data_IF_264368518079
#
_entry.id   IF_264368518079
#
_cell.length_a   1.000
_cell.length_b   1.000
_cell.length_c   1.000
_cell.angle_alpha   90.00
_cell.angle_beta   90.00
_cell.angle_gamma   90.00
#
_symmetry.space_group_name_H-M   'P 1'
#
loop_
_entity.id
_entity.type
_entity.pdbx_description
1 polymer ?
#
# COMPACT_ATOMS: atom_id res chain seq x y z
N UNK A 1 181.12 41.65 -45.90
CA UNK A 1 181.97 42.76 -46.59
C UNK A 1 181.11 43.56 -46.68
N UNK A 2 181.56 44.63 -45.80
CA UNK A 2 182.23 45.91 -46.35
C UNK A 2 181.09 46.80 -46.46
N UNK A 3 180.37 48.06 -45.89
CA UNK A 3 181.45 49.28 -45.46
C UNK A 3 180.80 50.35 -46.56
N UNK A 4 180.81 51.54 -46.34
CA UNK A 4 181.22 52.17 -45.86
C UNK A 4 180.97 53.93 -46.26
N UNK A 5 180.21 54.49 -45.03
CA UNK A 5 181.19 55.31 -45.04
C UNK A 5 180.98 56.96 -45.24
N UNK A 6 181.14 57.83 -44.26
CA UNK A 6 181.95 59.40 -44.45
C UNK A 6 180.99 60.59 -44.81
N UNK A 7 180.95 61.35 -43.51
CA UNK A 7 181.47 62.37 -43.59
C UNK A 7 181.21 64.17 -44.67
N UNK A 8 180.25 64.92 -43.66
CA UNK A 8 181.22 65.97 -43.47
C UNK A 8 181.07 67.22 -44.13
N UNK A 9 180.42 68.11 -43.77
CA UNK A 9 180.24 69.89 -43.85
C UNK A 9 179.42 71.08 -45.09
N UNK A 10 178.49 71.54 -43.77
CA UNK A 10 178.67 72.99 -44.45
C UNK A 10 178.24 74.00 -45.95
N UNK A 11 177.03 74.08 -46.44
CA UNK A 11 176.83 75.67 -45.97
C UNK A 11 175.12 75.94 -45.94
N UNK A 12 174.82 77.50 -45.79
CA UNK A 12 173.59 78.11 -44.98
C UNK A 12 172.59 78.18 -46.92
N UNK A 13 171.18 77.77 -46.78
CA UNK A 13 170.59 79.19 -47.57
C UNK A 13 168.62 78.15 -47.31
N UNK A 14 168.42 79.93 -47.35
CA UNK A 14 166.57 80.34 -46.53
C UNK A 14 165.75 79.61 -47.85
N UNK A 15 164.88 78.75 -47.98
CA UNK A 15 163.49 79.26 -48.07
C UNK A 15 162.87 77.27 -48.50
N UNK A 16 161.57 76.84 -48.45
CA UNK A 16 160.73 77.31 -48.25
C UNK A 16 159.37 76.86 -47.32
N UNK A 17 158.90 77.06 -46.14
CA UNK A 17 158.91 76.22 -45.22
C UNK A 17 156.64 76.63 -45.66
N UNK A 18 155.62 77.25 -46.67
CA UNK A 18 154.89 77.61 -46.44
C UNK A 18 153.95 76.42 -47.21
N UNK A 19 154.43 75.39 -48.22
CA UNK A 19 154.01 74.11 -48.95
C UNK A 19 153.16 73.32 -47.80
N UNK A 20 153.80 72.98 -46.57
CA UNK A 20 153.48 72.05 -45.66
C UNK A 20 152.52 72.61 -44.47
N UNK A 21 152.11 73.54 -44.71
CA UNK A 21 150.78 74.40 -43.88
C UNK A 21 149.42 74.54 -44.74
N UNK A 22 149.34 74.59 -45.92
CA UNK A 22 148.58 74.32 -46.87
C UNK A 22 147.97 73.01 -47.33
N UNK A 23 148.71 71.67 -47.36
CA UNK A 23 148.43 70.78 -47.51
C UNK A 23 148.01 69.85 -46.33
N UNK A 24 148.38 69.91 -45.33
CA UNK A 24 147.37 69.98 -43.71
C UNK A 24 146.28 70.42 -43.71
N UNK A 25 145.92 71.70 -43.65
CA UNK A 25 144.36 72.41 -44.05
C UNK A 25 143.43 72.00 -44.89
N UNK A 26 144.38 71.27 -45.99
CA UNK A 26 143.30 70.81 -46.92
C UNK A 26 143.01 69.24 -46.36
N UNK A 27 143.71 68.50 -45.85
CA UNK A 27 143.55 67.36 -44.92
C UNK A 27 142.56 67.19 -43.98
N UNK A 28 142.73 68.52 -42.75
CA UNK A 28 141.84 68.38 -42.33
C UNK A 28 140.44 68.73 -42.90
N UNK A 29 140.38 69.75 -43.48
CA UNK A 29 138.72 69.88 -44.06
C UNK A 29 138.49 69.04 -44.42
N UNK A 30 138.82 67.67 -45.41
CA UNK A 30 138.37 66.72 -46.15
C UNK A 30 137.93 65.92 -44.90
N UNK A 31 138.75 65.78 -43.66
CA UNK A 31 138.18 65.27 -42.83
C UNK A 31 137.07 65.17 -42.18
N UNK A 32 136.55 66.65 -41.74
CA UNK A 32 135.89 67.36 -41.15
C UNK A 32 134.25 67.39 -42.36
N UNK A 33 135.06 67.33 -43.24
CA UNK A 33 133.76 66.70 -44.27
C UNK A 33 133.34 65.70 -44.27
N UNK A 34 133.86 64.55 -44.09
CA UNK A 34 133.74 63.14 -44.17
C UNK A 34 132.79 62.84 -42.87
N UNK A 35 133.18 63.77 -41.91
CA UNK A 35 132.93 63.18 -40.03
C UNK A 35 131.35 63.75 -40.64
N UNK A 36 131.31 65.13 -40.74
CA UNK A 36 130.15 65.61 -41.25
C UNK A 36 128.98 64.67 -41.70
N UNK A 37 129.21 64.53 -42.96
CA UNK A 37 128.38 63.87 -43.84
C UNK A 37 128.27 62.31 -43.68
N UNK A 38 128.68 61.91 -42.26
CA UNK A 38 128.46 60.50 -41.70
C UNK A 38 127.81 60.48 -40.58
N UNK A 39 128.15 61.94 -40.31
CA UNK A 39 127.02 62.49 -39.18
C UNK A 39 125.00 62.78 -39.42
N UNK A 40 125.69 63.26 -40.47
CA UNK A 40 124.07 63.67 -41.27
C UNK A 40 123.76 62.52 -41.36
N UNK A 41 124.38 61.65 -42.24
CA UNK A 41 123.97 59.98 -42.61
C UNK A 41 123.11 59.29 -41.62
N UNK A 42 123.67 59.48 -40.43
CA UNK A 42 123.03 58.56 -39.08
C UNK A 42 121.71 59.40 -38.63
N UNK A 43 121.86 60.44 -38.42
CA UNK A 43 120.66 61.32 -37.91
C UNK A 43 119.67 61.26 -38.91
N UNK A 44 120.12 61.51 -40.61
CA UNK A 44 118.55 60.65 -41.21
C UNK A 44 118.46 59.55 -40.91
N UNK A 45 119.09 58.08 -40.94
CA UNK A 45 118.94 56.92 -40.52
C UNK A 45 118.03 56.95 -39.24
N UNK A 46 118.28 57.46 -37.86
CA UNK A 46 117.89 57.74 -37.11
C UNK A 46 116.19 58.58 -36.86
N UNK A 47 115.91 59.80 -37.67
CA UNK A 47 114.64 60.25 -37.92
C UNK A 47 113.53 59.51 -38.66
N UNK A 48 114.24 58.67 -39.73
CA UNK A 48 113.50 57.92 -41.07
C UNK A 48 113.08 56.93 -39.87
N UNK A 49 113.82 56.34 -38.93
CA UNK A 49 113.08 55.19 -38.91
C UNK A 49 112.31 55.41 -37.44
N UNK A 50 112.32 56.70 -36.88
CA UNK A 50 111.71 56.70 -35.82
C UNK A 50 110.13 57.50 -36.68
N UNK A 51 110.02 58.52 -38.01
CA UNK A 51 108.69 58.22 -38.27
C UNK A 51 108.25 57.03 -39.00
N UNK A 52 109.12 56.07 -39.43
CA UNK A 52 108.72 54.61 -40.15
C UNK A 52 107.63 53.97 -38.83
N UNK A 53 108.22 54.27 -37.31
CA UNK A 53 107.31 53.86 -36.48
C UNK A 53 106.00 54.11 -36.25
N UNK A 54 106.74 55.70 -35.93
CA UNK A 54 104.96 56.36 -35.74
C UNK A 54 103.99 56.08 -36.96
N UNK A 55 104.26 56.01 -37.97
CA UNK A 55 103.71 55.73 -39.24
C UNK A 55 102.96 54.20 -39.07
N UNK A 56 103.94 53.27 -38.45
CA UNK A 56 102.96 51.81 -38.28
C UNK A 56 102.38 51.80 -36.94
N UNK A 57 103.07 52.49 -35.65
CA UNK A 57 102.29 52.59 -34.88
C UNK A 57 100.61 53.15 -35.18
N UNK A 58 100.42 54.21 -36.10
CA UNK A 58 99.21 54.81 -36.44
C UNK A 58 98.73 53.90 -37.30
N UNK A 59 99.08 52.95 -38.01
CA UNK A 59 98.79 52.39 -38.68
C UNK A 59 97.58 51.06 -37.95
N UNK A 60 98.64 50.78 -36.82
CA UNK A 60 97.96 49.55 -35.86
C UNK A 60 97.13 50.47 -34.97
N UNK A 61 97.25 51.58 -34.41
CA UNK A 61 96.08 52.18 -34.18
C UNK A 61 94.74 52.11 -34.70
N UNK A 62 94.86 52.63 -36.67
CA UNK A 62 93.82 52.80 -37.24
C UNK A 62 92.81 51.02 -37.27
N UNK A 63 94.08 50.04 -37.60
CA UNK A 63 93.39 48.71 -37.61
C UNK A 63 92.44 48.39 -36.33
N UNK A 64 93.09 48.84 -35.40
CA UNK A 64 92.43 48.33 -33.67
C UNK A 64 91.59 49.12 -33.81
N UNK A 65 91.20 50.43 -34.10
CA UNK A 65 90.11 50.83 -34.12
C UNK A 65 89.08 50.13 -34.96
N UNK A 66 89.43 49.88 -36.30
CA UNK A 66 88.56 49.49 -36.98
C UNK A 66 87.81 48.24 -36.76
N UNK A 67 88.49 47.44 -36.20
CA UNK A 67 88.30 46.21 -35.18
C UNK A 67 87.39 45.93 -34.03
N UNK A 68 87.34 46.89 -33.56
CA UNK A 68 87.58 47.34 -32.23
C UNK A 68 85.84 48.31 -32.87
N UNK A 69 85.47 48.82 -33.42
CA UNK A 69 84.28 49.41 -34.37
C UNK A 69 83.44 48.07 -35.02
N UNK A 70 84.28 47.15 -35.43
CA UNK A 70 83.50 45.80 -36.10
C UNK A 70 83.25 44.79 -34.65
N UNK A 71 83.71 44.73 -33.90
CA UNK A 71 83.26 44.00 -32.91
C UNK A 71 82.11 44.67 -32.00
N UNK A 72 82.14 46.18 -31.90
CA UNK A 72 80.73 46.85 -31.22
C UNK A 72 79.49 46.41 -31.70
N UNK A 73 79.99 46.95 -33.82
CA UNK A 73 78.50 46.64 -34.67
C UNK A 73 78.28 44.62 -34.42
N UNK A 74 79.05 44.36 -34.26
CA UNK A 74 78.29 42.79 -34.35
C UNK A 74 78.01 42.89 -33.01
N UNK A 75 78.35 43.16 -31.66
CA UNK A 75 77.76 43.06 -30.67
C UNK A 75 76.38 43.61 -30.60
N UNK A 76 76.73 44.82 -30.90
CA UNK A 76 74.87 45.21 -31.05
C UNK A 76 73.86 44.41 -31.95
N UNK A 77 74.25 43.85 -32.97
CA UNK A 77 73.57 43.19 -34.07
C UNK A 77 73.04 41.94 -32.95
N UNK A 78 73.74 40.97 -32.21
CA UNK A 78 73.62 39.80 -31.61
C UNK A 78 72.44 40.39 -30.39
N UNK A 79 72.98 41.73 -29.66
CA UNK A 79 72.06 42.21 -28.62
C UNK A 79 70.43 42.33 -29.35
N UNK A 80 70.73 42.76 -30.85
CA UNK A 80 68.95 43.07 -31.44
C UNK A 80 68.75 41.95 -31.68
N UNK A 81 69.33 40.71 -32.25
CA UNK A 81 68.95 39.58 -32.57
C UNK A 81 68.40 38.80 -31.35
N UNK A 82 69.03 38.78 -30.00
CA UNK A 82 68.68 38.15 -29.06
C UNK A 82 67.51 38.78 -28.51
N UNK A 83 66.92 40.28 -28.52
CA UNK A 83 65.91 41.30 -28.10
C UNK A 83 64.89 40.67 -28.91
N UNK A 84 65.10 40.52 -30.53
CA UNK A 84 63.73 39.81 -31.40
C UNK A 84 63.51 38.87 -30.97
N UNK A 85 64.48 37.72 -30.80
CA UNK A 85 64.41 36.36 -30.44
C UNK A 85 63.31 36.37 -29.11
N UNK A 86 63.57 37.11 -28.09
CA UNK A 86 63.17 37.11 -27.16
C UNK A 86 61.69 38.01 -27.22
N UNK A 87 61.40 38.67 -28.12
CA UNK A 87 59.90 39.28 -28.18
C UNK A 87 59.20 38.41 -29.47
N UNK A 88 59.91 37.61 -29.71
CA UNK A 88 59.23 36.45 -30.75
C UNK A 88 58.74 34.95 -29.86
N UNK A 89 59.68 34.93 -28.91
CA UNK A 89 59.71 33.95 -27.92
C UNK A 89 58.25 34.16 -26.94
N UNK A 90 58.44 35.79 -26.39
CA UNK A 90 57.10 36.20 -25.19
C UNK A 90 55.57 36.23 -26.78
N UNK A 91 55.83 36.27 -27.97
CA UNK A 91 54.43 35.99 -28.41
C UNK A 91 54.36 34.83 -28.65
N UNK A 92 54.80 34.00 -28.90
CA UNK A 92 54.66 32.51 -29.30
C UNK A 92 53.98 31.99 -27.86
N UNK A 93 54.82 32.46 -26.67
CA UNK A 93 54.11 32.06 -25.35
C UNK A 93 53.03 32.43 -25.34
N UNK A 94 52.62 33.69 -25.79
CA UNK A 94 51.34 34.23 -25.24
C UNK A 94 50.08 33.78 -25.85
N UNK A 95 50.52 33.09 -27.59
CA UNK A 95 49.66 32.51 -28.24
C UNK A 95 49.63 31.14 -27.63
N UNK A 96 50.32 30.48 -27.34
CA UNK A 96 50.23 28.77 -26.25
C UNK A 96 49.28 28.80 -25.48
N UNK A 97 49.72 30.16 -24.74
CA UNK A 97 48.57 30.42 -23.52
C UNK A 97 46.99 30.28 -23.59
N UNK A 98 47.11 31.34 -24.84
CA UNK A 98 45.69 31.81 -25.26
C UNK A 98 45.11 30.47 -26.01
N UNK A 99 45.96 29.56 -26.59
CA UNK A 99 45.18 28.45 -27.43
C UNK A 99 44.81 27.22 -26.04
N UNK A 100 46.37 27.14 -24.88
CA UNK A 100 45.31 26.16 -23.66
C UNK A 100 44.50 26.66 -23.24
N UNK A 101 43.98 28.10 -23.04
CA UNK A 101 42.67 28.57 -22.30
C UNK A 101 41.58 28.46 -23.10
N UNK A 102 41.85 28.42 -24.26
CA UNK A 102 40.58 28.05 -25.36
C UNK A 102 40.22 26.56 -25.08
N UNK A 103 41.53 25.72 -25.16
CA UNK A 103 41.66 24.26 -25.01
C UNK A 103 40.67 23.87 -23.65
N UNK A 104 40.98 24.54 -22.83
CA UNK A 104 40.41 24.36 -21.09
C UNK A 104 38.98 24.80 -21.20
N UNK A 105 38.81 26.00 -21.61
CA UNK A 105 37.48 26.33 -21.87
C UNK A 105 36.56 25.45 -23.26
N UNK A 106 36.88 24.74 -23.76
CA UNK A 106 36.52 23.55 -24.79
C UNK A 106 35.91 22.99 -23.84
N UNK A 107 36.58 21.98 -23.35
CA UNK A 107 36.35 20.87 -22.52
C UNK A 107 35.77 20.80 -21.53
N UNK A 108 35.55 22.33 -20.51
CA UNK A 108 34.63 22.32 -19.66
C UNK A 108 33.03 22.63 -20.39
N UNK A 109 33.04 23.09 -21.98
CA UNK A 109 31.64 23.22 -22.63
C UNK A 109 31.39 22.04 -22.92
N UNK A 110 32.43 21.11 -23.47
CA UNK A 110 31.75 19.50 -23.75
C UNK A 110 31.50 18.75 -22.69
N UNK A 111 31.97 19.04 -21.40
CA UNK A 111 31.81 18.57 -20.06
C UNK A 111 30.21 18.90 -19.35
N UNK A 112 29.88 19.96 -19.69
CA UNK A 112 28.80 20.69 -19.37
C UNK A 112 27.74 19.77 -20.28
N UNK A 113 28.03 20.55 -21.56
CA UNK A 113 27.19 19.63 -22.92
C UNK A 113 27.04 18.42 -21.83
N UNK A 114 27.85 17.02 -21.79
CA UNK A 114 27.89 15.71 -21.58
C UNK A 114 26.67 15.72 -20.34
N UNK A 115 26.89 16.48 -19.46
CA UNK A 115 25.93 16.25 -17.71
C UNK A 115 24.43 16.91 -18.28
N UNK A 116 24.45 18.07 -19.09
CA UNK A 116 22.96 18.10 -19.64
C UNK A 116 22.49 17.30 -20.21
N UNK A 117 23.11 16.71 -21.23
CA UNK A 117 22.51 15.75 -21.69
C UNK A 117 22.19 14.20 -21.16
N UNK A 118 22.84 13.90 -20.30
CA UNK A 118 22.42 12.47 -18.91
C UNK A 118 21.26 13.05 -18.00
N UNK A 119 21.38 14.52 -17.93
CA UNK A 119 20.16 15.16 -17.22
C UNK A 119 18.82 14.89 -18.06
N UNK A 120 18.77 15.03 -19.45
CA UNK A 120 17.42 14.93 -20.47
C UNK A 120 17.51 13.75 -20.36
N UNK A 121 18.12 13.02 -20.41
CA UNK A 121 18.15 11.07 -20.80
C UNK A 121 17.28 10.73 -19.43
N UNK A 122 17.96 11.24 -18.49
CA UNK A 122 17.57 11.03 -16.82
C UNK A 122 15.86 11.33 -17.11
N UNK A 123 15.50 12.71 -17.23
CA UNK A 123 14.08 12.92 -17.35
C UNK A 123 13.30 12.35 -18.17
N UNK A 124 13.98 12.16 -19.80
CA UNK A 124 12.84 11.66 -20.58
C UNK A 124 12.92 9.65 -19.97
N UNK A 125 13.82 9.55 -19.35
CA UNK A 125 13.92 8.22 -18.71
C UNK A 125 12.56 8.16 -17.33
N UNK A 126 12.35 9.29 -16.85
CA UNK A 126 11.62 9.04 -15.85
C UNK A 126 9.97 9.75 -16.27
N UNK A 127 9.85 10.32 -17.38
CA UNK A 127 8.50 10.55 -18.59
C UNK A 127 8.39 9.56 -18.58
N UNK A 128 9.10 8.72 -19.15
CA UNK A 128 8.27 7.35 -19.92
C UNK A 128 7.79 6.81 -18.91
N UNK A 129 8.91 5.81 -17.78
CA UNK A 129 8.04 5.34 -16.52
C UNK A 129 6.54 6.18 -16.06
N UNK A 130 6.56 7.57 -15.66
CA UNK A 130 5.27 7.85 -15.53
C UNK A 130 4.33 8.01 -16.53
N UNK A 131 4.01 8.03 -17.41
CA UNK A 131 3.46 7.43 -19.16
C UNK A 131 3.18 5.92 -18.45
N UNK A 132 3.79 5.30 -18.48
CA UNK A 132 3.87 3.43 -18.11
C UNK A 132 2.81 3.35 -16.88
N UNK A 133 3.37 4.03 -15.80
CA UNK A 133 2.50 4.05 -14.68
C UNK A 133 0.93 4.73 -14.28
N UNK A 134 0.97 5.69 -15.52
CA UNK A 134 -0.47 6.00 -15.89
C UNK A 134 -1.46 5.57 -16.47
N UNK A 135 -0.49 4.34 -17.23
CA UNK A 135 -1.48 3.33 -18.49
C UNK A 135 -2.06 2.25 -17.54
N UNK A 136 -1.40 2.11 -17.09
CA UNK A 136 -1.84 0.73 -15.72
C UNK A 136 -2.98 1.11 -14.81
N UNK A 137 -2.70 2.40 -14.15
CA UNK A 137 -3.46 3.06 -13.25
C UNK A 137 -5.11 3.30 -14.33
N UNK A 138 -5.05 3.93 -15.54
CA UNK A 138 -6.18 3.99 -16.27
C UNK A 138 -6.43 2.11 -16.74
N UNK A 139 -5.92 1.43 -16.73
CA UNK A 139 -6.16 -0.05 -17.10
C UNK A 139 -7.25 -0.78 -15.92
N UNK A 140 -6.28 -0.02 -14.79
CA UNK A 140 -7.16 -0.82 -13.38
C UNK A 140 -8.36 -0.03 -13.20
N UNK A 141 -8.46 1.45 -13.21
CA UNK A 141 -9.55 1.59 -13.08
C UNK A 141 -11.01 1.63 -13.97
N UNK A 142 -10.52 1.39 -14.96
CA UNK A 142 -11.12 0.30 -15.62
C UNK A 142 -11.88 -1.06 -15.52
N UNK A 143 -11.00 -1.64 -15.00
CA UNK A 143 -11.23 -3.18 -14.69
C UNK A 143 -12.22 -2.43 -13.09
N UNK A 144 -11.50 -1.86 -12.82
CA UNK A 144 -12.44 -1.44 -10.87
C UNK A 144 -14.01 -1.21 -11.94
N UNK A 145 -14.74 -0.26 -12.54
CA UNK A 145 -15.32 0.18 -12.96
C UNK A 145 -16.21 -0.98 -13.78
N UNK A 146 -15.76 -1.80 -14.10
CA UNK A 146 -16.34 -3.14 -14.85
C UNK A 146 -16.94 -3.95 -13.13
N UNK A 147 -15.57 -3.98 -12.55
CA UNK A 147 -16.64 -4.90 -11.35
C UNK A 147 -17.38 -4.22 -10.52
N UNK A 148 -17.62 -2.65 -10.48
CA UNK A 148 -18.66 -1.86 -9.65
C UNK A 148 -19.96 -2.00 -10.41
N UNK A 149 -19.89 -1.64 -11.94
CA UNK A 149 -20.89 -2.00 -13.11
C UNK A 149 -21.63 -3.84 -12.49
N UNK A 150 -20.70 -4.56 -12.38
CA UNK A 150 -21.42 -5.96 -12.15
C UNK A 150 -21.52 -6.47 -10.77
N UNK A 151 -21.21 -5.32 -9.97
CA UNK A 151 -22.05 -5.66 -8.60
C UNK A 151 -23.38 -4.87 -8.61
N UNK A 152 -23.50 -3.76 -9.53
CA UNK A 152 -24.24 -2.88 -9.39
C UNK A 152 -25.37 -3.87 -10.16
N UNK A 153 -25.49 -4.42 -10.84
CA UNK A 153 -26.00 -5.35 -11.82
C UNK A 153 -26.80 -6.46 -10.56
N UNK A 154 -25.67 -7.05 -10.06
CA UNK A 154 -25.98 -8.51 -8.78
C UNK A 154 -26.86 -7.79 -7.91
N UNK A 155 -26.44 -6.53 -7.14
CA UNK A 155 -27.42 -6.01 -5.92
C UNK A 155 -29.04 -5.83 -6.78
N UNK A 156 -29.02 -4.79 -8.11
CA UNK A 156 -30.57 -4.61 -8.31
C UNK A 156 -31.15 -6.19 -8.66
N UNK A 157 -30.52 -6.98 -9.07
CA UNK A 157 -31.01 -8.37 -9.47
C UNK A 157 -31.76 -8.78 -8.05
N UNK A 158 -30.72 -8.62 -6.77
CA UNK A 158 -31.17 -9.31 -5.31
C UNK A 158 -32.09 -8.55 -5.09
N UNK A 159 -32.12 -7.52 -5.21
CA UNK A 159 -32.93 -6.29 -4.78
C UNK A 159 -34.69 -6.77 -5.31
N UNK A 160 -34.67 -7.40 -6.29
CA UNK A 160 -35.82 -7.74 -7.23
C UNK A 160 -36.19 -8.87 -7.15
N UNK A 161 -35.29 -10.19 -6.52
CA UNK A 161 -36.04 -11.61 -6.10
C UNK A 161 -36.14 -11.14 -4.36
N UNK A 162 -35.98 -9.80 -4.30
CA UNK A 162 -36.03 -9.82 -2.00
C UNK A 162 -37.58 -9.09 -2.53
N UNK A 163 -37.64 -8.58 -3.05
CA UNK A 163 -39.31 -7.48 -3.30
C UNK A 163 -40.51 -8.73 -3.68
N UNK A 164 -39.72 -10.05 -4.58
CA UNK A 164 -41.36 -10.81 -4.98
C UNK A 164 -41.18 -11.75 -4.00
N UNK A 165 -40.12 -11.73 -3.22
CA UNK A 165 -40.03 -13.13 -1.68
C UNK A 165 -40.73 -12.80 -0.97
N UNK A 166 -40.74 -11.22 -0.62
CA UNK A 166 -41.70 -10.51 0.08
C UNK A 166 -42.94 -10.68 -0.50
N UNK A 167 -43.31 -10.27 -1.33
CA UNK A 167 -44.90 -10.51 -2.15
C UNK A 167 -44.94 -11.60 -1.78
N UNK A 168 -44.63 -12.64 -2.37
CA UNK A 168 -44.75 -14.33 -2.38
C UNK A 168 -45.40 -14.51 -0.85
N UNK A 169 -44.33 -14.19 0.01
CA UNK A 169 -44.76 -14.73 1.78
C UNK A 169 -45.75 -13.59 2.34
N UNK A 170 -45.96 -12.68 1.66
CA UNK A 170 -47.33 -11.83 2.62
C UNK A 170 -48.77 -12.59 1.90
N UNK A 171 -48.15 -13.04 0.42
CA UNK A 171 -49.53 -13.72 -0.22
C UNK A 171 -49.93 -15.02 0.30
N UNK A 172 -48.64 -16.18 0.56
CA UNK A 172 -49.01 -17.08 1.46
C UNK A 172 -48.96 -17.31 2.57
N UNK A 173 -48.96 -15.93 3.44
CA UNK A 173 -49.78 -15.64 4.59
C UNK A 173 -50.68 -15.29 5.20
N UNK A 174 -51.56 -14.49 3.67
CA UNK A 174 -52.82 -14.01 3.37
C UNK A 174 -53.77 -15.59 3.13
N UNK A 175 -53.34 -15.62 2.21
CA UNK A 175 -53.81 -17.46 1.77
C UNK A 175 -54.02 -18.56 3.25
N UNK A 176 -52.80 -18.58 3.93
CA UNK A 176 -53.05 -19.48 5.18
C UNK A 176 -54.01 -18.96 6.10
N UNK A 177 -53.96 -17.94 6.30
CA UNK A 177 -54.74 -17.40 7.48
C UNK A 177 -56.18 -17.56 7.36
N UNK A 178 -56.46 -17.50 5.69
CA UNK A 178 -57.81 -18.07 5.36
C UNK A 178 -58.38 -19.43 5.55
N UNK A 179 -57.62 -19.84 4.84
CA UNK A 179 -57.47 -21.32 5.43
C UNK A 179 -57.80 -21.60 6.60
N UNK A 180 -57.24 -21.15 7.40
CA UNK A 180 -57.11 -21.62 8.50
C UNK A 180 -58.12 -21.07 9.58
N UNK A 181 -58.83 -20.00 9.12
CA UNK A 181 -60.08 -19.23 9.46
C UNK A 181 -61.15 -19.95 9.25
N UNK A 182 -60.93 -20.58 7.45
CA UNK A 182 -62.33 -21.58 7.17
C UNK A 182 -62.27 -23.01 8.06
N UNK A 183 -61.13 -23.48 8.49
CA UNK A 183 -60.83 -25.01 9.40
C UNK A 183 -61.71 -24.52 10.83
N UNK A 184 -61.71 -23.28 11.42
CA UNK A 184 -61.48 -22.82 12.68
C UNK A 184 -63.64 -22.76 12.41
N UNK A 185 -64.01 -22.53 11.45
CA UNK A 185 -65.42 -22.02 11.26
C UNK A 185 -66.03 -23.68 10.72
N UNK A 186 -65.28 -24.43 10.13
CA UNK A 186 -66.04 -25.28 9.80
C UNK A 186 -65.80 -26.18 11.56
N UNK A 187 -64.90 -26.09 11.84
CA UNK A 187 -64.88 -26.85 13.22
C UNK A 187 -65.76 -27.08 13.97
N UNK A 188 -66.13 -24.99 14.68
CA UNK A 188 -66.90 -24.29 15.23
C UNK A 188 -68.21 -24.60 14.60
N UNK A 189 -69.06 -25.29 13.56
CA UNK A 189 -69.51 -25.83 12.76
C UNK A 189 -70.41 -27.29 13.41
N UNK A 190 -69.20 -28.05 13.28
CA UNK A 190 -69.28 -29.44 13.64
C UNK A 190 -69.69 -29.64 14.96
N UNK A 191 -69.19 -28.41 15.65
CA UNK A 191 -69.27 -28.26 17.40
C UNK A 191 -70.71 -28.08 17.82
N UNK A 192 -70.94 -26.96 17.19
CA UNK A 192 -72.32 -26.92 17.09
C UNK A 192 -73.42 -27.57 16.81
N UNK A 193 -73.54 -28.61 16.18
CA UNK A 193 -73.87 -29.54 15.73
C UNK A 193 -74.11 -30.90 16.21
N UNK A 194 -72.83 -30.83 17.04
CA UNK A 194 -72.88 -31.63 18.24
C UNK A 194 -73.72 -31.46 19.09
N UNK A 195 -73.52 -30.32 19.70
CA UNK A 195 -74.34 -30.09 21.30
C UNK A 195 -75.44 -30.25 20.87
N UNK A 196 -76.17 -29.76 19.81
CA UNK A 196 -77.47 -29.65 19.10
C UNK A 196 -77.65 -31.35 19.16
N UNK A 197 -77.43 -32.55 18.21
CA UNK A 197 -77.75 -33.75 18.83
C UNK A 197 -77.81 -34.34 19.77
N UNK A 198 -76.64 -34.10 20.89
CA UNK A 198 -76.36 -34.22 21.95
C UNK A 198 -77.76 -33.62 23.05
N UNK A 199 -77.65 -32.85 22.92
CA UNK A 199 -78.87 -31.94 23.24
C UNK A 199 -79.84 -32.60 23.18
N UNK A 200 -80.77 -32.96 22.14
CA UNK A 200 -81.52 -34.20 21.54
C UNK A 200 -82.22 -35.27 22.07
N UNK A 201 -80.94 -35.77 22.07
CA UNK A 201 -80.68 -36.79 22.42
C UNK A 201 -80.91 -37.06 24.02
N UNK A 202 -80.16 -36.28 25.14
CA UNK A 202 -79.97 -36.16 26.61
C UNK A 202 -80.84 -35.44 27.16
N UNK A 203 -81.77 -34.28 26.13
CA UNK A 203 -82.13 -32.85 27.23
C UNK A 203 -83.42 -33.12 27.80
N UNK A 204 -83.77 -34.17 27.79
CA UNK A 204 -85.11 -34.52 28.52
C UNK A 204 -84.70 -34.88 30.20
N UNK A 205 -83.17 -35.17 30.62
CA UNK A 205 -83.00 -35.75 32.38
C UNK A 205 -82.36 -34.78 32.79
N UNK A 206 -82.76 -34.81 34.38
CA UNK A 206 -82.51 -33.80 35.15
C UNK A 206 -80.80 -34.21 35.06
N UNK A 207 -80.12 -34.99 35.34
CA UNK A 207 -79.04 -35.31 36.00
C UNK A 207 -77.77 -34.85 34.76
N UNK A 208 -78.20 -34.18 33.76
CA UNK A 208 -77.34 -34.22 32.65
C UNK A 208 -77.43 -32.35 32.58
N UNK A 209 -76.47 -31.10 32.46
CA UNK A 209 -76.63 -30.28 31.95
C UNK A 209 -75.67 -29.76 30.85
N UNK A 210 -76.50 -28.62 30.53
CA UNK A 210 -75.59 -27.58 29.09
C UNK A 210 -75.51 -26.65 29.53
N UNK A 211 -73.53 -26.41 29.57
CA UNK A 211 -73.25 -25.09 29.97
C UNK A 211 -71.98 -24.35 28.78
N UNK A 212 -73.04 -23.78 28.08
CA UNK A 212 -72.00 -23.69 26.66
C UNK A 212 -72.10 -24.62 25.53
N UNK A 213 -70.97 -24.84 25.44
CA UNK A 213 -70.47 -25.88 24.75
C UNK A 213 -70.03 -27.25 25.35
N UNK A 214 -70.13 -27.46 26.42
CA UNK A 214 -70.10 -28.37 27.84
C UNK A 214 -71.30 -29.55 27.97
N UNK A 215 -71.18 -30.50 27.70
CA UNK A 215 -71.86 -31.28 28.75
C UNK A 215 -71.34 -31.80 30.09
N UNK A 216 -71.99 -31.30 31.04
CA UNK A 216 -71.95 -32.17 32.46
C UNK A 216 -72.74 -32.70 33.07
N UNK A 217 -72.11 -34.10 33.55
CA UNK A 217 -72.91 -34.71 34.40
C UNK A 217 -71.98 -34.80 35.59
N UNK A 218 -73.17 -35.09 36.32
CA UNK A 218 -73.02 -35.25 37.78
C UNK A 218 -72.32 -36.53 38.21
N UNK A 219 -71.24 -36.98 38.92
CA UNK A 219 -70.27 -37.78 39.17
C UNK A 219 -70.87 -38.93 39.74
N UNK A 220 -72.06 -38.61 41.27
CA UNK A 220 -72.87 -39.47 41.49
C UNK A 220 -73.49 -40.34 40.78
N UNK A 221 -74.23 -39.71 39.06
CA UNK A 221 -74.76 -41.06 38.41
C UNK A 221 -73.47 -41.76 37.81
N UNK A 222 -72.70 -41.55 37.57
CA UNK A 222 -71.53 -42.72 36.95
C UNK A 222 -71.08 -43.48 37.82
N UNK A 223 -70.49 -42.69 38.82
CA UNK A 223 -69.28 -43.77 40.35
C UNK A 223 -69.72 -43.09 41.41
N UNK A 224 -69.68 -44.29 42.26
CA UNK A 224 -69.79 -43.77 43.55
C UNK A 224 -69.47 -43.25 44.35
N UNK A 225 -69.30 -43.00 45.47
CA UNK A 225 -67.99 -41.90 46.23
C UNK A 225 -66.92 -42.16 46.49
N UNK A 226 -65.46 -41.45 46.43
CA UNK A 226 -64.69 -41.92 46.07
C UNK A 226 -64.22 -43.09 45.36
N UNK A 227 -64.67 -43.53 44.32
CA UNK A 227 -64.33 -44.43 43.44
C UNK A 227 -64.05 -44.04 42.02
N UNK A 228 -63.26 -44.32 41.17
CA UNK A 228 -63.42 -44.02 39.69
C UNK A 228 -63.84 -45.77 38.90
N UNK A 229 -64.38 -46.50 39.04
CA UNK A 229 -65.40 -47.70 38.98
C UNK A 229 -66.83 -47.23 38.30
N UNK A 230 -66.67 -47.46 37.11
CA UNK A 230 -67.95 -46.93 36.71
C UNK A 230 -69.20 -47.92 37.38
N UNK A 231 -70.77 -47.23 37.25
CA UNK A 231 -71.72 -47.86 38.09
C UNK A 231 -72.53 -48.77 36.72
N UNK A 232 -72.92 -50.11 37.14
CA UNK A 232 -73.59 -50.66 36.06
C UNK A 232 -74.81 -49.67 35.22
N UNK A 233 -75.20 -49.09 36.50
CA UNK A 233 -76.39 -48.35 36.04
C UNK A 233 -76.07 -46.73 35.06
N UNK A 234 -74.74 -46.87 34.97
CA UNK A 234 -74.24 -45.76 34.40
C UNK A 234 -73.77 -46.17 32.70
N UNK A 235 -73.71 -47.31 32.59
CA UNK A 235 -73.84 -47.42 30.85
C UNK A 235 -74.87 -47.49 29.93
N UNK A 236 -76.43 -47.26 30.13
CA UNK A 236 -77.11 -47.06 29.35
C UNK A 236 -77.08 -45.62 29.01
N UNK A 237 -76.43 -44.65 29.62
CA UNK A 237 -76.46 -43.27 29.59
C UNK A 237 -75.24 -43.20 28.94
N UNK A 238 -73.78 -43.72 29.16
CA UNK A 238 -72.68 -43.69 28.24
C UNK A 238 -73.19 -44.25 26.81
N UNK A 239 -73.69 -45.54 26.64
CA UNK A 239 -74.18 -45.77 25.41
C UNK A 239 -74.58 -44.89 24.52
N UNK A 240 -75.51 -44.28 25.02
CA UNK A 240 -76.37 -43.35 23.96
C UNK A 240 -75.38 -41.82 23.65
N UNK A 241 -74.71 -41.33 24.56
CA UNK A 241 -73.15 -40.10 24.66
C UNK A 241 -72.57 -41.57 23.11
N UNK A 242 -71.68 -42.35 23.61
CA UNK A 242 -71.01 -42.86 22.43
C UNK A 242 -71.84 -43.32 21.17
N UNK A 243 -72.90 -43.82 21.26
CA UNK A 243 -73.78 -43.52 19.57
C UNK A 243 -74.15 -42.50 19.00
N UNK A 244 -74.02 -41.02 19.69
CA UNK A 244 -74.13 -39.76 19.60
C UNK A 244 -72.76 -39.16 18.65
N UNK A 245 -71.92 -39.60 19.35
CA UNK A 245 -70.41 -39.26 18.88
C UNK A 245 -70.11 -40.32 18.01
N UNK A 246 -70.35 -41.35 17.86
CA UNK A 246 -70.21 -42.52 16.64
C UNK A 246 -70.95 -41.61 15.20
N UNK A 247 -72.24 -41.33 15.65
CA UNK A 247 -73.01 -40.25 14.80
C UNK A 247 -72.29 -39.57 13.99
N UNK A 248 -71.75 -38.66 14.97
CA UNK A 248 -71.35 -37.15 14.67
C UNK A 248 -69.49 -37.14 13.59
N UNK A 249 -68.95 -38.60 14.58
CA UNK A 249 -67.82 -38.97 14.01
C UNK A 249 -67.43 -39.06 12.31
N UNK A 250 -68.69 -39.63 11.58
CA UNK A 250 -68.94 -39.88 10.70
C UNK A 250 -69.02 -38.73 9.82
N UNK A 251 -69.66 -37.90 10.22
CA UNK A 251 -69.61 -36.49 9.82
C UNK A 251 -68.64 -35.68 9.50
N UNK A 252 -67.64 -35.49 10.53
CA UNK A 252 -66.46 -34.72 10.77
C UNK A 252 -65.14 -35.23 9.41
N UNK A 253 -65.22 -34.51 8.38
CA UNK A 253 -64.07 -35.30 8.00
C UNK A 253 -62.80 -35.23 8.37
N UNK A 254 -62.00 -36.70 8.07
CA UNK A 254 -60.56 -37.02 8.51
C UNK A 254 -59.89 -36.34 9.07
N UNK A 255 -59.62 -35.23 7.95
CA UNK A 255 -57.97 -34.24 7.89
C UNK A 255 -58.42 -33.02 9.12
N UNK A 256 -59.97 -32.76 9.69
CA UNK A 256 -59.85 -32.03 10.81
C UNK A 256 -59.39 -32.96 11.97
N UNK A 257 -58.39 -32.38 13.00
CA UNK A 257 -57.87 -32.57 14.14
C UNK A 257 -58.83 -32.17 15.39
N UNK A 258 -59.75 -33.09 15.53
CA UNK A 258 -60.27 -32.85 16.05
C UNK A 258 -60.27 -34.07 17.31
N UNK A 259 -60.65 -33.43 18.80
CA UNK A 259 -60.74 -34.53 19.79
C UNK A 259 -62.19 -34.33 20.84
N UNK A 260 -62.90 -35.21 21.29
CA UNK A 260 -63.47 -35.04 22.47
C UNK A 260 -62.64 -35.10 23.47
N UNK A 261 -62.66 -34.03 24.52
CA UNK A 261 -62.00 -34.07 26.03
C UNK A 261 -63.16 -34.37 26.56
N UNK A 262 -62.86 -35.41 27.71
CA UNK A 262 -63.61 -35.70 28.72
C UNK A 262 -62.95 -35.17 30.26
N UNK A 263 -63.32 -34.33 31.01
CA UNK A 263 -62.98 -33.74 32.06
C UNK A 263 -63.29 -34.35 33.30
N UNK A 264 -62.49 -34.71 34.13
CA UNK A 264 -62.95 -34.86 35.64
C UNK A 264 -62.04 -33.79 36.74
N UNK A 265 -63.69 -33.57 37.25
CA UNK A 265 -63.68 -32.47 38.30
C UNK A 265 -64.32 -33.51 39.95
N UNK A 266 -63.85 -32.85 40.67
CA UNK A 266 -63.99 -33.32 42.69
C UNK A 266 -64.52 -32.17 43.00
N UNK A 267 -65.20 -32.15 44.41
CA UNK A 267 -65.15 -30.94 45.19
C UNK A 267 -64.24 -30.71 45.86
N UNK A 268 -64.06 -29.61 46.87
CA UNK A 268 -62.92 -29.38 47.55
C UNK A 268 -62.57 -29.99 48.85
N UNK A 269 -63.50 -31.31 49.09
CA UNK A 269 -63.10 -32.02 50.03
C UNK A 269 -62.18 -32.63 49.77
N UNK A 270 -61.03 -33.31 51.17
CA UNK A 270 -59.31 -33.39 50.49
C UNK A 270 -60.10 -35.31 50.46
N UNK A 271 -59.42 -36.03 49.60
CA UNK A 271 -59.34 -37.31 49.36
C UNK A 271 -57.70 -37.92 49.19
N UNK A 272 -57.66 -38.87 50.06
CA UNK A 272 -56.20 -38.96 50.58
C UNK A 272 -56.35 -40.86 51.07
N UNK A 273 -56.46 -41.55 49.75
CA UNK A 273 -56.44 -42.88 50.12
C UNK A 273 -55.26 -43.60 49.11
N UNK A 274 -54.94 -45.00 49.55
CA UNK A 274 -53.58 -45.73 49.27
C UNK A 274 -53.90 -45.79 47.57
N UNK A 275 -55.26 -45.76 46.95
CA UNK A 275 -56.00 -45.64 45.63
C UNK A 275 -55.81 -44.26 44.67
N UNK A 276 -56.14 -43.26 45.84
CA UNK A 276 -56.27 -42.09 45.26
C UNK A 276 -55.55 -41.24 46.36
N UNK A 277 -54.58 -40.66 46.11
CA UNK A 277 -53.48 -39.96 46.80
C UNK A 277 -54.16 -38.28 46.56
N UNK A 278 -54.69 -38.16 45.75
CA UNK A 278 -55.38 -36.82 45.66
C UNK A 278 -56.34 -36.41 44.95
N UNK A 279 -57.16 -35.27 44.85
CA UNK A 279 -58.24 -35.05 44.15
C UNK A 279 -57.74 -35.00 42.61
N UNK A 280 -57.00 -34.76 42.15
CA UNK A 280 -56.31 -35.02 41.37
C UNK A 280 -56.10 -36.38 40.52
N UNK A 281 -56.08 -37.54 41.41
CA UNK A 281 -55.36 -38.90 41.10
C UNK A 281 -56.67 -39.46 40.77
N UNK A 282 -58.13 -38.90 41.49
CA UNK A 282 -59.53 -39.29 41.29
C UNK A 282 -60.08 -38.97 40.23
N UNK A 283 -59.90 -37.57 40.15
CA UNK A 283 -60.69 -37.02 38.59
C UNK A 283 -59.78 -37.32 37.37
N UNK A 284 -58.20 -37.47 37.52
CA UNK A 284 -57.97 -38.28 36.06
C UNK A 284 -58.42 -39.94 36.09
N UNK A 285 -58.64 -40.52 36.90
CA UNK A 285 -59.30 -41.79 36.80
C UNK A 285 -60.71 -41.90 36.50
N UNK A 286 -61.12 -41.12 37.15
CA UNK A 286 -62.93 -41.19 36.35
C UNK A 286 -62.68 -40.79 34.56
N UNK A 287 -62.07 -39.43 34.57
CA UNK A 287 -61.73 -39.12 33.36
C UNK A 287 -61.45 -40.22 32.46
N UNK A 288 -60.81 -41.12 32.49
CA UNK A 288 -59.45 -42.06 31.88
C UNK A 288 -60.86 -43.44 31.93
N UNK A 289 -61.66 -43.39 32.99
CA UNK A 289 -62.74 -45.09 32.71
C UNK A 289 -63.60 -44.43 32.05
N UNK A 290 -63.96 -42.64 31.85
CA UNK A 290 -65.17 -42.56 31.26
C UNK A 290 -64.45 -43.14 29.59
N UNK A 291 -63.53 -42.25 29.20
CA UNK A 291 -62.34 -42.71 28.31
C UNK A 291 -62.47 -44.20 27.34
N UNK A 292 -61.97 -45.10 28.60
CA UNK A 292 -61.73 -46.02 28.20
C UNK A 292 -62.92 -46.83 27.51
N UNK A 293 -64.32 -46.65 28.33
CA UNK A 293 -65.59 -46.84 28.23
C UNK A 293 -66.54 -46.90 26.67
N UNK A 294 -66.12 -45.30 26.41
CA UNK A 294 -66.18 -44.97 24.92
C UNK A 294 -65.76 -45.58 24.07
N UNK A 295 -64.27 -45.90 24.14
CA UNK A 295 -63.29 -46.27 23.46
C UNK A 295 -63.75 -47.83 23.11
N UNK A 296 -63.86 -48.51 24.46
CA UNK A 296 -64.91 -49.76 24.53
C UNK A 296 -66.04 -50.19 23.37
N UNK A 297 -66.76 -48.86 23.36
CA UNK A 297 -67.70 -48.70 22.30
C UNK A 297 -67.93 -48.54 21.20
N UNK A 298 -66.42 -48.37 20.46
CA UNK A 298 -65.92 -48.15 19.07
C UNK A 298 -65.48 -46.74 18.77
N UNK A 299 -65.30 -45.94 19.54
CA UNK A 299 -64.82 -44.39 19.41
C UNK A 299 -63.62 -44.25 19.21
N UNK A 300 -62.58 -43.97 18.17
CA UNK A 300 -61.37 -44.22 17.85
C UNK A 300 -60.51 -43.66 19.05
N UNK A 301 -59.67 -44.52 19.60
CA UNK A 301 -58.95 -43.71 21.08
C UNK A 301 -58.10 -42.72 20.38
N UNK A 302 -58.13 -41.64 19.21
CA UNK A 302 -57.32 -41.20 18.74
C UNK A 302 -58.14 -40.12 19.02
N UNK A 303 -59.34 -40.10 18.93
CA UNK A 303 -60.30 -38.78 19.04
C UNK A 303 -60.77 -38.63 20.56
N UNK A 304 -59.87 -39.26 21.45
CA UNK A 304 -60.40 -39.23 22.72
C UNK A 304 -59.25 -38.89 24.01
N UNK A 305 -59.45 -37.39 24.79
CA UNK A 305 -58.55 -36.99 25.81
C UNK A 305 -59.24 -37.01 26.89
N UNK A 306 -58.33 -37.39 27.85
CA UNK A 306 -58.79 -37.42 29.50
C UNK A 306 -57.89 -36.27 29.77
N UNK A 307 -58.98 -34.95 30.38
CA UNK A 307 -58.60 -33.99 31.44
C UNK A 307 -58.64 -34.29 32.82
N UNK A 308 -57.79 -34.13 33.82
CA UNK A 308 -58.58 -34.05 35.24
C UNK A 308 -58.09 -32.67 35.58
N UNK A 309 -58.93 -32.14 36.58
CA UNK A 309 -58.72 -30.36 37.27
C UNK A 309 -58.86 -30.50 38.48
N UNK A 310 -59.30 -31.90 39.64
CA UNK A 310 -59.46 -31.70 40.96
C UNK A 310 -60.53 -31.26 41.24
N UNK A 311 -59.99 -29.99 41.95
CA UNK A 311 -60.78 -29.32 42.94
C UNK A 311 -60.98 -27.68 42.42
N UNK A 312 -59.85 -27.72 41.50
CA UNK A 312 -59.27 -26.34 41.31
C UNK A 312 -59.85 -25.32 40.38
N UNK A 313 -61.34 -25.71 39.35
CA UNK A 313 -62.33 -25.30 38.65
C UNK A 313 -63.92 -25.58 39.53
N UNK A 314 -63.72 -24.93 40.38
CA UNK A 314 -65.45 -25.39 40.85
C UNK A 314 -66.47 -24.84 40.11
N UNK A 315 -67.89 -24.93 39.53
CA UNK A 315 -68.72 -24.82 39.45
C UNK A 315 -69.52 -23.52 40.20
N UNK A 316 -69.20 -23.93 41.96
CA UNK A 316 -70.03 -23.57 42.91
C UNK A 316 -69.02 -23.30 44.01
N UNK A 317 -68.55 -22.26 43.73
CA UNK A 317 -67.78 -21.96 45.52
C UNK A 317 -68.43 -22.11 46.55
N UNK A 318 -69.71 -22.50 46.48
CA UNK A 318 -70.54 -23.09 47.93
C UNK A 318 -69.82 -24.13 48.85
N UNK A 319 -69.95 -24.02 50.41
CA UNK A 319 -69.07 -25.25 50.91
C UNK A 319 -70.45 -26.46 51.33
N UNK A 320 -71.77 -26.01 50.78
CA UNK A 320 -72.86 -27.03 51.10
C UNK A 320 -72.62 -28.41 50.30
N UNK A 321 -73.20 -29.53 50.58
CA UNK A 321 -73.24 -30.59 49.69
C UNK A 321 -74.25 -31.01 48.55
N UNK A 322 -75.33 -29.22 48.36
CA UNK A 322 -75.44 -28.88 46.80
C UNK A 322 -74.26 -28.37 46.48
N UNK A 323 -73.56 -27.55 46.61
CA UNK A 323 -72.19 -26.99 46.35
C UNK A 323 -71.23 -27.95 45.74
N UNK A 324 -70.90 -29.11 47.12
CA UNK A 324 -70.25 -30.03 46.04
C UNK A 324 -70.66 -30.79 44.98
N UNK A 325 -71.49 -31.20 45.33
CA UNK A 325 -72.36 -32.44 44.23
C UNK A 325 -72.29 -31.87 42.98
N UNK A 326 -72.29 -30.08 42.59
CA UNK A 326 -72.27 -29.75 41.50
C UNK A 326 -70.93 -29.59 41.25
N UNK A 327 -70.07 -29.89 41.87
CA UNK A 327 -68.30 -29.74 41.45
C UNK A 327 -67.90 -31.14 40.99
N UNK A 328 -68.55 -32.07 42.06
CA UNK A 328 -68.18 -33.68 41.17
C UNK A 328 -68.98 -33.43 40.30
N UNK A 329 -67.96 -33.98 38.93
CA UNK A 329 -68.62 -33.75 37.71
C UNK A 329 -67.64 -34.08 36.76
N UNK A 330 -67.91 -34.71 35.74
CA UNK A 330 -67.71 -35.15 34.12
C UNK A 330 -67.85 -34.36 33.15
N UNK A 331 -67.00 -33.44 32.76
CA UNK A 331 -67.53 -32.58 31.41
C UNK A 331 -66.89 -33.15 30.43
N UNK A 332 -67.68 -32.88 29.37
CA UNK A 332 -67.54 -33.53 28.23
C UNK A 332 -67.59 -32.46 26.75
N UNK A 333 -66.24 -32.18 26.33
CA UNK A 333 -66.32 -31.02 25.04
C UNK A 333 -65.80 -31.31 23.85
N UNK A 334 -66.01 -31.00 22.44
CA UNK A 334 -65.46 -31.41 21.11
C UNK A 334 -64.53 -30.20 21.17
N UNK A 335 -63.03 -30.15 21.17
CA UNK A 335 -61.88 -29.12 20.56
C UNK A 335 -60.94 -29.76 19.61
N UNK A 336 -59.42 -28.83 19.78
CA UNK A 336 -59.01 -29.22 18.66
C UNK A 336 -57.52 -30.16 19.47
N UNK A 337 -57.22 -30.98 18.71
CA UNK A 337 -56.11 -31.89 19.30
C UNK A 337 -54.52 -31.15 19.35
#
# INVERSE_FOLDING_TARGET
MASTAARSRRSVNVWPGYVDALATLLLAVVFLLTVFVVGQFFLSQELTGRDATLVKLNRQIADLTDLLALERSNRRSQEDEVRSLRTTLAGVEAERDQAKSQAEAATVSQGAAGALDKQLEAERGATKRALSQVDLLNEQISAMRRQLAALEDALAASETRDRESQVRIAELGSRLNVALAQKVQELARYRSDFFGRLRQILGNRPDIRVVGDRFVLQSEVLFPGGSATLKPEAGPELDRIAGAIADLARQIPADLPWVLRVDGHTDARPINTSQFPSNWALSAARAIAVVQYLAGKGIPPQHLLAGAFGEFQPLDAGTTEEAYAKNRRIEMKLTER
#
